data_IF_067346321767
#
_entry.id   IF_067346321767
#
_cell.length_a   1.000
_cell.length_b   1.000
_cell.length_c   1.000
_cell.angle_alpha   90.00
_cell.angle_beta   90.00
_cell.angle_gamma   90.00
#
_symmetry.space_group_name_H-M   'P 1'
#
loop_
_entity.id
_entity.type
_entity.pdbx_description
1 polymer ?
#
# COMPACT_ATOMS: atom_id res chain seq x y z
N UNK A 1 3.18 2.61 -2.03
CA UNK A 1 3.80 2.74 -0.99
C UNK A 1 4.61 1.70 -0.88
N UNK A 2 6.16 1.30 -0.17
CA UNK A 2 6.88 0.21 1.09
C UNK A 2 5.56 0.32 1.77
N UNK A 3 5.79 -0.64 2.58
CA UNK A 3 4.74 -0.94 4.01
C UNK A 3 6.15 -1.08 4.98
N UNK A 4 5.68 0.15 5.95
CA UNK A 4 6.95 -0.08 6.85
C UNK A 4 6.35 -0.59 8.36
N UNK A 5 7.66 -0.19 9.52
CA UNK A 5 6.97 -0.39 10.78
C UNK A 5 6.11 0.62 11.08
N UNK A 6 5.20 0.86 11.65
CA UNK A 6 4.45 1.47 12.85
C UNK A 6 3.68 2.00 11.64
N UNK A 7 3.39 1.67 10.09
CA UNK A 7 2.44 2.28 9.37
C UNK A 7 0.98 1.56 9.95
N UNK A 8 -0.29 2.17 9.75
CA UNK A 8 -1.68 1.56 10.26
C UNK A 8 -2.05 0.82 8.87
N UNK A 9 -2.63 -0.42 8.67
CA UNK A 9 -2.74 -1.05 8.26
C UNK A 9 -4.12 -1.86 8.10
N UNK A 10 -4.93 -2.13 6.77
CA UNK A 10 -5.90 -2.58 7.10
C UNK A 10 -5.93 -4.27 6.07
N UNK A 11 -6.20 -5.25 6.37
CA UNK A 11 -6.55 -6.61 5.46
C UNK A 11 -7.68 -6.51 4.65
N UNK A 12 -7.36 -6.69 3.29
CA UNK A 12 -8.01 -6.68 2.35
C UNK A 12 -8.65 -8.07 1.77
N UNK A 13 -8.14 -8.84 1.70
CA UNK A 13 -8.00 -10.24 0.94
C UNK A 13 -7.30 -11.40 2.30
N UNK A 14 -8.05 -12.70 2.10
CA UNK A 14 -7.18 -13.96 3.20
C UNK A 14 -8.33 -14.07 4.19
N UNK A 15 -7.93 -14.98 5.43
CA UNK A 15 -8.46 -15.35 6.37
C UNK A 15 -8.85 -13.75 6.96
N UNK A 16 -8.39 -13.14 7.61
CA UNK A 16 -7.88 -11.59 8.30
C UNK A 16 -8.96 -11.07 7.94
N UNK A 17 -9.57 -10.83 6.72
CA UNK A 17 -9.77 -9.79 5.72
C UNK A 17 -10.98 -9.34 6.85
N UNK A 18 -10.62 -7.67 6.81
CA UNK A 18 -11.98 -6.94 7.84
C UNK A 18 -10.87 -5.98 8.89
N UNK A 19 -9.89 -6.94 9.49
CA UNK A 19 -8.63 -6.60 10.50
C UNK A 19 -8.05 -5.21 10.60
N UNK A 20 -7.95 -4.29 11.08
CA UNK A 20 -7.22 -3.43 11.10
C UNK A 20 -6.26 -3.41 11.89
N UNK A 21 -4.81 -3.19 11.95
CA UNK A 21 -3.85 -2.81 13.19
C UNK A 21 -2.29 -2.16 12.59
N UNK A 22 -1.48 -2.02 13.46
CA UNK A 22 -0.55 -1.46 13.21
C UNK A 22 1.11 -2.62 12.86
N UNK A 23 1.24 -2.11 11.67
CA UNK A 23 2.43 -2.98 11.74
C UNK A 23 3.84 -3.10 12.46
N UNK A 24 3.63 -3.92 13.51
CA UNK A 24 5.00 -4.40 14.56
C UNK A 24 6.01 -4.46 13.85
N UNK A 25 6.14 -5.40 13.14
CA UNK A 25 7.75 -5.82 12.20
C UNK A 25 7.23 -6.18 10.96
N UNK A 26 8.17 -5.85 9.77
CA UNK A 26 7.81 -6.33 8.13
C UNK A 26 9.31 -7.02 8.28
N UNK A 27 9.02 -8.18 8.22
CA UNK A 27 10.38 -9.41 7.83
C UNK A 27 10.24 -9.74 6.85
N UNK A 28 11.73 -9.40 6.12
CA UNK A 28 12.13 -9.64 4.80
C UNK A 28 12.79 -11.27 4.18
N UNK A 29 13.23 -11.79 5.16
CA UNK A 29 13.61 -13.49 5.51
C UNK A 29 14.40 -13.49 6.56
N UNK A 30 13.52 -14.98 7.56
CA UNK A 30 14.03 -15.46 9.02
C UNK A 30 13.03 -16.99 9.41
N UNK A 31 13.83 -17.86 9.30
CA UNK A 31 13.30 -18.85 9.97
C UNK A 31 12.60 -19.13 11.03
N UNK A 32 11.83 -19.21 11.08
CA UNK A 32 11.40 -18.99 12.88
C UNK A 32 10.51 -20.43 13.09
N UNK A 33 10.86 -20.75 14.61
CA UNK A 33 10.47 -22.36 14.63
C UNK A 33 9.38 -22.11 16.01
N UNK A 34 8.41 -23.10 15.94
CA UNK A 34 7.42 -22.92 17.12
C UNK A 34 7.41 -23.13 18.36
N UNK A 35 6.81 -22.82 19.22
CA UNK A 35 7.09 -22.62 20.58
C UNK A 35 6.36 -23.46 21.48
N UNK A 36 6.62 -24.21 22.14
CA UNK A 36 5.09 -25.51 23.01
C UNK A 36 4.76 -25.29 24.38
N UNK A 37 4.76 -23.31 24.21
CA UNK A 37 4.76 -22.87 25.36
C UNK A 37 3.16 -22.01 25.63
N UNK A 38 2.01 -22.01 25.11
CA UNK A 38 1.30 -21.10 24.94
C UNK A 38 1.26 -19.78 24.60
N UNK A 39 1.90 -19.07 24.48
CA UNK A 39 2.12 -17.56 24.06
C UNK A 39 1.50 -16.90 23.01
N UNK A 40 1.29 -15.87 22.36
CA UNK A 40 0.93 -15.00 21.58
C UNK A 40 2.34 -15.29 20.42
N UNK A 41 1.91 -15.31 19.02
CA UNK A 41 2.84 -15.26 17.77
C UNK A 41 2.31 -14.18 17.49
N UNK A 42 2.42 -13.51 16.79
CA UNK A 42 2.52 -12.24 15.67
C UNK A 42 2.28 -13.46 14.07
N UNK A 43 1.19 -12.87 13.53
CA UNK A 43 0.95 -13.86 12.09
C UNK A 43 1.14 -13.17 11.26
N UNK A 44 2.15 -14.06 10.22
CA UNK A 44 2.78 -13.24 8.91
C UNK A 44 1.55 -12.96 7.92
N UNK A 45 1.49 -11.96 7.19
CA UNK A 45 0.43 -11.29 6.67
C UNK A 45 1.47 -10.49 5.65
N UNK A 46 1.56 -11.25 4.10
CA UNK A 46 1.96 -10.96 2.87
C UNK A 46 1.40 -9.25 2.58
N UNK A 47 2.52 -8.27 2.51
CA UNK A 47 1.79 -7.10 1.33
C UNK A 47 0.98 -6.65 0.59
N UNK A 48 1.04 -7.62 0.07
CA UNK A 48 -0.29 -7.19 -1.09
C UNK A 48 -1.60 -7.58 -0.83
N UNK A 49 -1.65 -8.39 0.30
CA UNK A 49 -3.29 -8.46 1.02
C UNK A 49 -3.60 -7.14 2.13
N UNK A 50 -3.01 -6.25 1.77
CA UNK A 50 -2.69 -5.33 2.69
C UNK A 50 -3.18 -3.88 2.31
N UNK A 51 -3.74 -3.02 2.70
CA UNK A 51 -3.56 -1.76 2.53
C UNK A 51 -3.01 -0.61 3.33
N UNK A 52 -2.52 0.23 2.92
CA UNK A 52 -1.88 1.60 4.10
C UNK A 52 -3.36 2.80 4.51
N UNK A 53 -3.46 2.45 5.15
CA UNK A 53 -4.57 3.15 6.28
C UNK A 53 -3.52 4.39 6.62
N UNK A 54 -2.89 4.53 7.49
CA UNK A 54 -2.36 5.70 7.68
C UNK A 54 -0.92 5.64 7.61
N UNK A 55 0.15 6.13 6.91
CA UNK A 55 1.57 6.02 6.73
C UNK A 55 2.45 7.11 7.51
N UNK A 56 3.42 6.25 8.15
CA UNK A 56 4.49 7.05 9.28
C UNK A 56 5.43 8.22 8.19
N UNK A 57 4.97 9.24 8.58
CA UNK A 57 5.80 10.67 7.66
C UNK A 57 7.03 10.83 8.41
N UNK A 58 8.29 9.78 8.02
CA UNK A 58 9.34 10.51 8.02
C UNK A 58 10.19 11.05 7.15
N UNK A 59 11.57 11.74 7.19
CA UNK A 59 11.90 12.66 6.44
C UNK A 59 12.33 12.17 5.20
N UNK A 60 12.69 10.50 5.19
CA UNK A 60 12.82 9.70 3.83
C UNK A 60 11.31 9.68 3.05
N UNK A 61 10.81 8.96 3.88
CA UNK A 61 9.14 8.67 3.54
C UNK A 61 8.38 10.09 2.77
N UNK A 62 8.52 11.37 2.95
CA UNK A 62 8.40 12.07 2.46
C UNK A 62 8.85 12.46 1.39
N UNK A 63 10.42 12.79 1.06
CA UNK A 63 11.24 12.86 -0.28
C UNK A 63 10.77 11.64 -1.38
N UNK A 64 10.60 10.06 -0.56
CA UNK A 64 9.68 9.09 -1.64
C UNK A 64 8.56 9.72 -1.59
N UNK A 65 8.03 10.04 -1.61
CA UNK A 65 6.46 10.54 -1.80
C UNK A 65 6.42 11.75 -2.84
N UNK A 66 7.42 12.45 -2.34
CA UNK A 66 7.83 14.01 -3.44
C UNK A 66 7.95 13.11 -4.96
N UNK A 67 9.10 12.50 -4.45
CA UNK A 67 9.79 11.75 -5.98
C UNK A 67 8.88 11.10 -6.84
N UNK A 68 7.79 10.04 -5.85
CA UNK A 68 6.35 9.32 -6.70
C UNK A 68 5.92 10.19 -7.49
N UNK A 69 4.91 11.09 -6.54
CA UNK A 69 4.41 12.04 -6.87
C UNK A 69 5.09 13.08 -8.15
N UNK A 70 6.18 13.14 -8.41
CA UNK A 70 7.11 14.04 -9.38
C UNK A 70 6.72 12.78 -10.59
N UNK A 71 6.89 11.87 -10.15
CA UNK A 71 7.59 10.44 -11.76
C UNK A 71 6.13 10.49 -12.09
N UNK A 72 4.98 10.55 -11.00
CA UNK A 72 3.84 9.87 -11.74
C UNK A 72 3.12 11.04 -12.77
N UNK A 73 3.32 12.48 -12.00
CA UNK A 73 2.70 13.56 -12.82
C UNK A 73 3.78 13.83 -14.57
N UNK A 74 4.81 13.20 -14.82
CA UNK A 74 5.35 13.01 -15.63
C UNK A 74 5.07 12.39 -16.72
N UNK A 75 4.69 11.17 -16.00
CA UNK A 75 4.00 9.90 -16.50
C UNK A 75 2.31 10.27 -17.30
N UNK A 76 1.46 10.56 -16.43
CA UNK A 76 0.63 11.49 -16.81
C UNK A 76 0.51 12.36 -17.80
N UNK A 77 1.46 12.82 -17.98
CA UNK A 77 0.97 13.85 -19.34
C UNK A 77 1.96 13.32 -20.96
N UNK A 78 2.59 11.84 -20.64
CA UNK A 78 2.78 11.11 -21.65
C UNK A 78 2.06 10.37 -22.15
N UNK A 79 1.34 9.72 -21.40
CA UNK A 79 -0.82 9.30 -21.44
C UNK A 79 -1.53 10.44 -22.03
N UNK A 80 -1.27 10.88 -23.01
CA UNK A 80 -2.45 11.33 -23.82
C UNK A 80 -3.93 10.99 -23.73
N UNK A 81 -4.69 11.99 -23.46
CA UNK A 81 -6.38 11.86 -22.93
C UNK A 81 -6.90 11.24 -22.45
N UNK A 82 -7.06 11.58 -21.49
CA UNK A 82 -8.43 11.34 -20.69
C UNK A 82 -9.56 12.54 -21.37
N UNK A 83 -10.58 11.60 -22.15
CA UNK A 83 -11.37 12.85 -22.56
C UNK A 83 -12.40 13.21 -21.89
N UNK A 84 -12.17 14.51 -22.21
CA UNK A 84 -12.72 15.69 -22.05
C UNK A 84 -14.28 15.55 -22.36
N UNK A 85 -15.66 15.68 -21.18
CA UNK A 85 -17.09 15.35 -21.98
C UNK A 85 -17.22 16.28 -22.63
N UNK A 86 -16.59 17.04 -23.76
CA UNK A 86 -17.06 17.48 -24.97
C UNK A 86 -16.85 16.40 -26.30
N UNK A 87 -16.11 15.86 -26.45
CA UNK A 87 -15.90 14.96 -27.40
C UNK A 87 -17.05 13.82 -27.25
N UNK A 88 -17.67 13.54 -27.06
CA UNK A 88 -18.98 12.41 -26.47
C UNK A 88 -20.25 13.18 -27.71
N UNK A 89 -20.57 14.13 -27.78
CA UNK A 89 -21.74 15.05 -28.17
C UNK A 89 -21.31 15.24 -29.86
N UNK A 90 -19.54 14.89 -30.40
CA UNK A 90 -19.54 15.39 -31.69
C UNK A 90 -19.67 14.17 -32.55
N UNK A 91 -20.29 12.84 -32.11
CA UNK A 91 -20.62 11.98 -32.87
C UNK A 91 -22.45 11.25 -32.86
N UNK A 92 -23.10 12.36 -33.01
CA UNK A 92 -24.06 11.55 -33.53
C UNK A 92 -24.89 12.54 -34.64
N UNK A 93 -24.36 12.81 -35.85
CA UNK A 93 -24.87 12.49 -37.14
C UNK A 93 -25.50 11.53 -37.36
#
# INVERSE_FOLDING_TARGET
MPVSKDDEVQVVRGTYKGQEGKVVRVYHRKVTREKVNGSTVDIGINPSKVLITKLRLDKDSKLLLDRKAKGRAAADKDKGTKLTAGDIMQNVD
#
